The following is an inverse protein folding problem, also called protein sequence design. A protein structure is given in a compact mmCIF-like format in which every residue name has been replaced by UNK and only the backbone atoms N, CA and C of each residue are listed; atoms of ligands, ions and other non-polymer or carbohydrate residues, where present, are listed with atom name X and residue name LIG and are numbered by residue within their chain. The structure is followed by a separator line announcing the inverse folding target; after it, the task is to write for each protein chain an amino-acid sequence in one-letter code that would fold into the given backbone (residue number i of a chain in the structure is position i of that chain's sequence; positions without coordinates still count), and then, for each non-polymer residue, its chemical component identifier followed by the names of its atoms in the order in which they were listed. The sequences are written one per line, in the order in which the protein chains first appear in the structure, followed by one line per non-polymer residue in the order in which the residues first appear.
data_IF_228496732591
#
_entry.id   IF_228496732591
#
_cell.length_a   1.000
_cell.length_b   1.000
_cell.length_c   1.000
_cell.angle_alpha   90.00
_cell.angle_beta   90.00
_cell.angle_gamma   90.00
#
_symmetry.space_group_name_H-M   'P 1'
#
loop_
_entity.id
_entity.type
_entity.pdbx_description
1 polymer ?
#
# COMPACT_ATOMS: atom_id res chain seq x y z
N UNK A 1 -8.33 12.70 10.36
CA UNK A 1 -7.51 11.66 10.69
C UNK A 1 -7.35 10.16 9.73
N UNK A 2 -6.40 9.91 8.85
CA UNK A 2 -6.77 9.04 7.73
C UNK A 2 -6.98 7.45 8.19
N UNK A 3 -6.32 7.08 9.83
CA UNK A 3 -6.62 6.02 10.39
C UNK A 3 -7.61 6.19 11.42
N UNK A 4 -8.73 6.54 11.19
CA UNK A 4 -9.68 6.42 12.26
C UNK A 4 -10.24 5.23 13.46
N UNK A 5 -9.88 5.50 14.36
CA UNK A 5 -10.42 3.81 15.23
C UNK A 5 -11.81 3.86 15.35
N UNK A 6 -12.60 4.73 15.19
CA UNK A 6 -13.89 4.35 15.11
C UNK A 6 -14.60 4.09 13.57
N UNK A 7 -13.69 3.89 12.45
CA UNK A 7 -14.01 3.49 11.67
C UNK A 7 -14.18 2.07 11.43
N UNK A 8 -15.38 1.11 10.29
CA UNK A 8 -14.99 0.11 10.90
C UNK A 8 -14.20 -0.64 9.97
N UNK A 9 -14.19 -0.01 8.48
CA UNK A 9 -12.86 -0.59 8.05
C UNK A 9 -11.69 -0.60 8.44
N UNK A 10 -11.11 0.23 9.20
CA UNK A 10 -10.11 0.35 10.05
C UNK A 10 -9.84 -0.64 11.34
N UNK A 11 -11.11 -0.58 12.28
CA UNK A 11 -11.00 -1.74 12.71
C UNK A 11 -10.81 -3.63 12.10
N UNK A 12 -11.62 -3.88 11.07
CA UNK A 12 -11.29 -4.95 10.51
C UNK A 12 -9.92 -5.26 10.56
N UNK A 13 -9.46 -4.08 9.78
CA UNK A 13 -7.38 -4.19 8.95
C UNK A 13 -7.03 -4.45 10.28
N UNK A 14 -7.08 -3.57 11.51
CA UNK A 14 -6.46 -3.84 12.62
C UNK A 14 -6.55 -5.50 13.31
N UNK A 15 -8.00 -6.16 13.28
CA UNK A 15 -8.08 -7.03 13.10
C UNK A 15 -7.28 -8.23 12.36
N UNK A 16 -7.47 -7.80 11.19
CA UNK A 16 -5.99 -8.46 10.39
C UNK A 16 -4.84 -8.80 10.54
N UNK A 17 -4.19 -6.93 10.91
CA UNK A 17 -2.74 -7.27 11.36
C UNK A 17 -2.47 -8.19 12.55
N UNK A 18 -3.65 -8.35 13.45
CA UNK A 18 -3.57 -8.60 14.84
C UNK A 18 -3.20 -9.94 14.36
N UNK A 19 -3.99 -10.56 13.73
CA UNK A 19 -4.06 -12.07 12.82
C UNK A 19 -2.83 -12.36 12.51
N UNK A 20 -1.95 -11.11 11.36
CA UNK A 20 -0.87 -11.83 11.09
C UNK A 20 0.36 -12.09 11.83
N UNK A 21 0.45 -10.75 13.11
CA UNK A 21 1.44 -11.00 13.92
C UNK A 21 1.30 -12.42 14.95
N UNK A 22 0.46 -13.28 14.89
CA UNK A 22 0.08 -14.32 15.54
C UNK A 22 0.18 -15.53 14.44
N UNK A 23 0.74 -15.17 13.28
CA UNK A 23 1.09 -16.23 12.70
C UNK A 23 0.03 -17.13 11.57
N UNK A 24 -1.01 -16.15 11.77
CA UNK A 24 -2.57 -16.68 11.20
C UNK A 24 -3.00 -15.95 10.07
N UNK A 25 -2.39 -16.26 9.02
CA UNK A 25 -1.91 -15.57 7.28
C UNK A 25 -3.29 -15.45 6.78
N UNK A 26 -4.11 -17.05 6.57
CA UNK A 26 -4.70 -17.28 5.91
C UNK A 26 -6.01 -16.10 6.58
N UNK A 27 -6.69 -16.53 7.81
CA UNK A 27 -7.42 -15.57 8.80
C UNK A 27 -7.36 -14.55 8.75
N UNK A 28 -5.99 -13.49 8.66
CA UNK A 28 -6.06 -12.26 7.94
C UNK A 28 -6.64 -11.87 6.69
N UNK A 29 -6.40 -12.83 5.81
CA UNK A 29 -6.43 -12.65 4.49
C UNK A 29 -8.22 -12.65 4.01
N UNK A 30 -8.93 -13.39 4.71
CA UNK A 30 -10.74 -13.19 5.40
C UNK A 30 -10.56 -11.81 5.55
N UNK A 31 -10.25 -11.48 6.64
CA UNK A 31 -10.48 -10.36 7.53
C UNK A 31 -10.42 -9.06 6.31
N UNK A 32 -8.68 -9.09 5.89
CA UNK A 32 -8.67 -8.26 5.07
C UNK A 32 -9.82 -8.09 4.13
N UNK A 33 -10.36 -9.50 3.01
CA UNK A 33 -11.31 -9.23 2.37
C UNK A 33 -12.44 -8.76 2.56
N UNK A 34 -13.02 -9.19 3.92
CA UNK A 34 -14.35 -8.65 4.24
C UNK A 34 -13.65 -7.18 4.77
N UNK A 35 -13.31 -6.67 4.89
CA UNK A 35 -12.68 -5.21 4.95
C UNK A 35 -13.14 -4.44 3.77
N UNK A 36 -12.78 -5.15 2.68
CA UNK A 36 -12.91 -4.36 1.36
C UNK A 36 -14.37 -4.94 0.80
N UNK A 37 -15.10 -5.62 1.21
CA UNK A 37 -16.75 -6.14 1.03
C UNK A 37 -17.11 -5.35 1.66
N UNK A 38 -16.90 -5.09 2.90
CA UNK A 38 -17.68 -4.09 3.36
C UNK A 38 -17.57 -2.46 3.09
N UNK A 39 -16.49 -1.92 2.30
CA UNK A 39 -16.27 -0.44 2.32
C UNK A 39 -16.89 0.18 1.50
N UNK A 40 -17.62 1.40 1.56
CA UNK A 40 -18.37 1.84 0.78
C UNK A 40 -17.26 3.55 0.44
N UNK A 41 -16.60 3.83 1.16
CA UNK A 41 -16.29 5.18 0.78
C UNK A 41 -14.99 4.81 -0.42
N UNK A 42 -14.12 5.77 -0.86
CA UNK A 42 -13.09 5.97 -1.31
C UNK A 42 -11.67 5.60 -0.45
N UNK A 43 -11.70 6.08 0.74
CA UNK A 43 -10.69 6.31 1.65
C UNK A 43 -10.98 4.66 2.55
N UNK A 44 -12.10 3.91 2.34
CA UNK A 44 -11.84 2.77 2.84
C UNK A 44 -11.73 1.73 2.03
N UNK A 45 -12.22 2.09 1.02
CA UNK A 45 -11.68 0.92 -0.31
C UNK A 45 -10.00 0.64 -0.42
N UNK A 46 -9.30 2.54 -0.33
CA UNK A 46 -8.17 2.77 -0.48
C UNK A 46 -7.40 1.79 0.45
N UNK A 47 -7.95 1.58 1.89
CA UNK A 47 -7.06 1.15 3.00
C UNK A 47 -7.49 -0.72 2.51
N UNK A 48 -8.38 -0.80 2.47
CA UNK A 48 -8.92 -2.35 2.35
C UNK A 48 -8.20 -2.87 1.38
N UNK A 49 -8.18 -2.26 0.14
CA UNK A 49 -7.10 -2.75 -1.12
C UNK A 49 -5.76 -3.17 -0.71
N UNK A 50 -5.16 -1.72 0.09
CA UNK A 50 -3.81 -2.13 0.33
C UNK A 50 -3.49 -3.26 1.27
N UNK A 51 -4.14 -3.95 2.23
CA UNK A 51 -3.95 -4.78 3.12
C UNK A 51 -4.58 -5.72 2.37
N UNK A 52 -5.48 -6.22 1.48
CA UNK A 52 -5.82 -7.43 0.41
C UNK A 52 -4.40 -7.74 -0.34
N UNK A 53 -3.87 -6.51 -0.71
CA UNK A 53 -2.93 -6.73 -2.08
C UNK A 53 -1.75 -7.78 -1.34
N UNK A 54 -1.46 -7.76 0.28
CA UNK A 54 -0.11 -8.64 1.07
C UNK A 54 -0.54 -9.48 0.66
N UNK A 55 -1.36 -10.00 0.70
CA UNK A 55 -1.77 -11.71 0.83
C UNK A 55 -2.31 -12.13 -0.41
N UNK A 56 -1.83 -11.67 -1.99
CA UNK A 56 -1.53 -11.73 -2.90
C UNK A 56 -0.79 -13.05 -3.31
N UNK A 57 -0.90 -14.16 -3.90
CA UNK A 57 0.11 -15.12 -4.22
C UNK A 57 0.46 -14.95 -5.51
N UNK A 58 0.40 -13.99 -6.46
CA UNK A 58 1.59 -13.52 -7.21
C UNK A 58 1.98 -12.21 -7.25
N UNK A 59 2.82 -11.51 -7.94
CA UNK A 59 3.29 -10.03 -7.89
C UNK A 59 1.90 -9.53 -9.09
N UNK A 60 1.29 -10.41 -10.22
CA UNK A 60 0.18 -9.75 -11.45
C UNK A 60 -0.18 -9.15 -10.09
N UNK A 61 -1.14 -10.31 -9.33
CA UNK A 61 -2.12 -10.22 -8.21
C UNK A 61 -2.28 -8.76 -7.17
N UNK A 62 -1.01 -8.90 -6.79
CA UNK A 62 -0.17 -7.84 -5.95
C UNK A 62 -0.31 -6.31 -6.54
N UNK A 63 -0.04 -6.12 -7.62
CA UNK A 63 -0.02 -5.41 -8.70
C UNK A 63 -1.86 -4.84 -9.05
N UNK A 64 -2.65 -5.68 -9.29
CA UNK A 64 -4.10 -5.10 -9.50
C UNK A 64 -4.56 -4.69 -8.32
N UNK A 65 -4.20 -5.40 -7.01
CA UNK A 65 -4.87 -4.67 -6.01
C UNK A 65 -4.00 -3.36 -5.17
N UNK A 66 -2.95 -2.93 -5.67
CA UNK A 66 -2.03 -1.95 -5.22
C UNK A 66 -2.70 -1.07 -5.97
N UNK A 67 -2.56 -1.23 -7.59
CA UNK A 67 -3.21 -0.29 -8.19
C UNK A 67 -4.84 0.43 -7.77
N UNK A 68 -5.34 -0.55 -7.33
CA UNK A 68 -6.85 -0.47 -7.02
C UNK A 68 -7.21 0.54 -5.85
N UNK A 69 -6.00 0.19 -4.70
CA UNK A 69 -5.75 1.25 -3.75
C UNK A 69 -5.33 2.78 -4.24
N UNK A 70 -4.67 3.06 -4.69
CA UNK A 70 -4.00 3.97 -5.53
C UNK A 70 -4.83 4.66 -6.41
N UNK A 71 -5.90 4.51 -6.78
CA UNK A 71 -7.13 4.53 -7.80
C UNK A 71 -8.41 4.96 -6.63
N UNK A 72 -8.33 4.31 -5.37
CA UNK A 72 -9.08 4.76 -4.54
C UNK A 72 -8.58 5.89 -4.00
N UNK A 73 -7.28 5.59 -3.45
CA UNK A 73 -6.66 7.05 -2.96
C UNK A 73 -6.79 8.35 -3.52
N UNK A 74 -6.57 8.56 -4.97
CA UNK A 74 -6.52 9.58 -5.59
C UNK A 74 -7.56 10.42 -5.81
N UNK A 75 -9.10 9.40 -5.26
CA UNK A 75 -10.56 10.36 -5.07
C UNK A 75 -10.34 11.04 -3.85
N UNK A 76 -9.56 10.78 -2.63
CA UNK A 76 -9.65 11.24 -1.44
C UNK A 76 -8.74 12.56 -1.26
N UNK A 77 -9.20 13.66 -0.95
CA UNK A 77 -8.41 14.76 -0.98
C UNK A 77 -7.05 14.54 -0.22
N UNK A 78 -6.19 15.57 -0.96
CA UNK A 78 -4.28 15.08 -1.04
C UNK A 78 -4.15 15.59 0.67
N UNK A 79 -5.36 15.96 1.46
CA UNK A 79 -4.61 16.87 2.41
C UNK A 79 -4.73 15.72 3.50
N UNK A 80 -5.43 14.19 3.41
CA UNK A 80 -5.67 12.97 4.11
C UNK A 80 -4.85 12.23 3.58
N UNK A 81 -3.94 11.71 2.40
CA UNK A 81 -3.58 10.73 2.08
C UNK A 81 -2.31 10.91 1.18
N UNK A 82 -1.76 12.41 1.11
CA UNK A 82 -0.85 12.63 0.54
C UNK A 82 0.77 11.85 1.68
N UNK A 83 0.79 11.13 2.67
CA UNK A 83 1.39 10.74 3.67
C UNK A 83 1.73 9.39 2.84
N UNK A 84 0.51 8.63 1.97
CA UNK A 84 0.59 7.48 2.07
C UNK A 84 0.80 7.07 0.97
N UNK A 85 0.73 7.85 -0.39
CA UNK A 85 1.55 7.89 -1.57
C UNK A 85 2.64 7.67 -1.98
N UNK A 86 3.93 7.60 -0.98
CA UNK A 86 5.56 7.20 -1.35
C UNK A 86 4.77 5.26 -1.04
N UNK A 87 4.51 5.00 0.26
CA UNK A 87 4.23 3.37 0.14
C UNK A 87 3.73 2.62 -1.16
N UNK A 88 2.60 3.64 -1.43
CA UNK A 88 1.68 3.12 -2.81
C UNK A 88 2.19 2.91 -3.98
N UNK A 89 3.46 3.99 -4.24
CA UNK A 89 3.32 4.23 -5.44
C UNK A 89 5.44 3.71 -5.13
N UNK A 90 5.85 2.70 -4.02
CA UNK A 90 6.82 2.00 -3.56
C UNK A 90 6.18 0.92 -3.94
N UNK A 91 5.28 0.24 -3.62
CA UNK A 91 4.57 -1.14 -3.64
C UNK A 91 4.24 -1.18 -5.11
N UNK A 92 4.07 -0.37 -5.77
CA UNK A 92 3.68 -0.88 -7.84
C UNK A 92 4.64 -1.01 -8.11
N UNK A 93 5.86 -0.20 -7.73
CA UNK A 93 6.99 0.11 -8.49
C UNK A 93 7.81 -1.60 -7.86
N UNK A 94 7.72 -2.13 -6.99
CA UNK A 94 8.30 -3.62 -6.59
C UNK A 94 7.36 -4.51 -7.27
N UNK A 95 6.17 -4.46 -7.50
CA UNK A 95 5.26 -5.81 -8.18
C UNK A 95 6.02 -5.76 -9.58
N UNK A 96 6.00 -4.19 -10.07
CA UNK A 96 6.75 -4.01 -11.46
C UNK A 96 7.66 -4.86 -11.77
N UNK A 97 8.89 -4.54 -10.78
CA UNK A 97 9.93 -5.23 -10.51
C UNK A 97 10.33 -6.75 -10.46
N UNK A 98 9.33 -7.22 -9.39
CA UNK A 98 9.18 -8.41 -9.24
C UNK A 98 8.79 -9.26 -11.05
N UNK A 99 7.72 -8.33 -11.68
CA UNK A 99 6.99 -8.75 -12.94
C UNK A 99 8.13 -8.51 -14.46
N UNK A 100 9.87 -7.99 -13.54
CA UNK A 100 10.42 -7.62 -14.51
C UNK A 100 10.17 -6.25 -15.71
N UNK A 101 9.05 -5.77 -14.98
CA UNK A 101 8.98 -5.21 -15.73
C UNK A 101 9.63 -3.66 -15.54
N UNK A 102 11.31 -3.78 -15.61
CA UNK A 102 11.88 -2.59 -15.19
C UNK A 102 11.94 -1.12 -15.30
N UNK A 103 11.81 -0.56 -16.44
CA UNK A 103 11.26 0.51 -16.82
C UNK A 103 9.79 1.31 -16.32
N UNK A 104 8.53 0.53 -16.21
CA UNK A 104 7.76 0.91 -15.03
C UNK A 104 7.95 0.69 -13.87
N UNK A 105 8.68 0.19 -13.02
CA UNK A 105 9.11 -0.07 -11.89
C UNK A 105 9.92 1.38 -11.82
N UNK A 106 10.80 1.72 -12.42
CA UNK A 106 11.57 2.91 -11.97
C UNK A 106 10.74 4.09 -12.14
N UNK A 107 10.15 3.84 -13.34
CA UNK A 107 8.98 5.22 -12.95
C UNK A 107 8.51 5.56 -11.89
N UNK A 108 7.71 4.32 -11.34
CA UNK A 108 7.25 4.17 -9.80
C UNK A 108 8.41 4.84 -8.98
N UNK A 109 9.13 4.02 -9.01
CA UNK A 109 10.04 4.44 -7.73
C UNK A 109 10.40 5.77 -7.62
N UNK A 110 10.68 6.91 -9.15
CA UNK A 110 11.01 8.12 -9.12
C UNK A 110 9.29 9.03 -8.81
N UNK A 111 8.27 8.64 -8.93
CA UNK A 111 7.20 9.01 -8.19
C UNK A 111 7.43 9.00 -6.85
N UNK A 112 7.59 7.82 -6.43
CA UNK A 112 7.70 7.60 -5.01
C UNK A 112 8.29 8.50 -4.37
N UNK A 113 9.48 8.58 -4.87
CA UNK A 113 10.86 10.04 -4.60
C UNK A 113 10.17 11.11 -4.24
N UNK A 114 9.19 11.43 -5.12
CA UNK A 114 8.42 12.78 -5.35
C UNK A 114 7.80 13.00 -4.42
N UNK A 115 7.25 12.29 -3.30
CA UNK A 115 6.37 11.85 -2.25
C UNK A 115 6.96 11.85 -1.40
N UNK A 116 7.97 12.08 -0.78
CA UNK A 116 8.85 11.68 0.07
C UNK A 116 9.13 12.70 0.98
N UNK A 117 8.81 13.86 0.38
CA UNK A 117 9.10 15.14 1.56
C UNK A 117 7.88 15.02 1.88
N UNK A 118 6.46 14.28 2.19
CA UNK A 118 5.06 14.32 2.66
C UNK A 118 4.82 12.99 3.87
N UNK A 119 6.54 11.93 3.56
CA UNK A 119 6.61 11.41 4.87
C UNK A 119 7.14 11.80 6.42
N UNK A 120 6.40 11.22 7.37
CA UNK A 120 6.83 11.84 8.97
C UNK A 120 8.72 11.27 9.05
N UNK A 121 9.37 12.03 9.83
CA UNK A 121 10.50 11.54 10.28
C UNK A 121 10.31 10.37 11.71
N UNK A 122 10.27 9.47 11.22
CA UNK A 122 10.07 8.49 12.16
C UNK A 122 10.83 7.13 11.28
N UNK A 123 11.03 6.42 11.75
CA UNK A 123 10.89 4.96 11.95
C UNK A 123 10.38 4.33 10.51
N UNK A 124 8.95 4.80 10.09
CA UNK A 124 8.12 4.26 9.12
C UNK A 124 9.03 4.97 8.00
N UNK A 125 8.36 6.05 8.19
CA UNK A 125 9.21 7.25 6.80
C UNK A 125 10.75 7.11 6.21
N UNK A 126 11.53 6.37 7.43
CA UNK A 126 12.67 6.13 6.87
C UNK A 126 12.83 4.84 5.89
N UNK A 127 12.16 3.70 6.51
CA UNK A 127 11.80 2.72 6.15
C UNK A 127 11.38 2.91 4.42
N UNK A 128 10.04 3.41 4.43
CA UNK A 128 9.85 3.68 3.32
C UNK A 128 10.51 4.18 2.01
N UNK A 129 11.69 5.61 3.11
CA UNK A 129 12.53 6.29 1.90
C UNK A 129 13.80 5.03 1.65
N UNK A 130 14.00 4.88 2.00
CA UNK A 130 15.19 3.56 2.08
C UNK A 130 15.03 2.61 0.58
N UNK A 131 13.41 2.16 0.95
CA UNK A 131 13.25 0.97 0.39
C UNK A 131 13.00 1.82 -1.47
N UNK A 132 13.03 3.26 -1.74
CA UNK A 132 12.27 3.54 -2.32
C UNK A 132 13.75 3.75 -3.17
N UNK A 133 15.10 4.34 -2.67
CA UNK A 133 16.18 4.57 -2.94
C UNK A 133 16.93 3.57 -3.29
N UNK A 134 17.03 2.02 -2.79
CA UNK A 134 17.39 0.68 -2.96
C UNK A 134 16.65 0.22 -4.33
N UNK A 135 15.17 0.67 -4.97
CA UNK A 135 14.74 0.42 -5.66
C UNK A 135 15.15 0.81 -6.96
N UNK A 136 15.26 2.45 -6.79
CA UNK A 136 15.81 3.41 -7.79
C UNK A 136 17.73 2.53 -8.28
N UNK A 137 18.16 2.42 -6.92
CA UNK A 137 19.42 1.51 -7.17
C UNK A 137 19.54 0.17 -8.34
N UNK A 138 18.88 -0.74 -7.82
CA UNK A 138 18.32 -1.73 -8.85
C UNK A 138 17.96 -2.02 -10.19
N UNK A 139 17.15 -0.41 -10.21
CA UNK A 139 16.36 -0.59 -11.33
C UNK A 139 17.16 0.01 -12.41
N UNK A 140 18.09 0.91 -11.80
CA UNK A 140 18.91 1.75 -12.87
C UNK A 140 19.79 1.12 -13.70
N UNK A 141 20.31 1.99 -15.25
CA UNK A 141 20.47 1.13 -16.33
C UNK A 141 21.85 1.33 -16.04
#
# INVERSE_FOLDING_TARGET
MLYDPQNKTVQRCAQGMALEGEGKDEEAAAIFRQAWDEATTDLEKFIAAHYVARHQAGASSKLHWDKTALDHAQHVPDAQVKGAYPSLYLNIAKDYEDLCEIIHAREHYETALSYTPFLNDDGYGKMIHAGITAGLERTKN
#
